data_IF_336439454519
#
_entry.id   IF_336439454519
#
_cell.length_a   1.000
_cell.length_b   1.000
_cell.length_c   1.000
_cell.angle_alpha   90.00
_cell.angle_beta   90.00
_cell.angle_gamma   90.00
#
_symmetry.space_group_name_H-M   'P 1'
#
loop_
_entity.id
_entity.type
_entity.pdbx_description
1 polymer ?
#
# COMPACT_ATOMS: atom_id res chain seq x y z
N UNK A 1 3.66 4.35 24.77
CA UNK A 1 4.01 4.00 23.24
C UNK A 1 4.94 2.74 22.75
N UNK A 2 4.79 1.50 22.83
CA UNK A 2 5.79 0.35 21.89
C UNK A 2 4.99 0.04 20.81
N UNK A 3 5.18 0.55 19.36
CA UNK A 3 4.54 -0.36 18.42
C UNK A 3 5.17 -1.42 17.46
N UNK A 4 4.46 -2.57 17.73
CA UNK A 4 4.90 -3.70 16.20
C UNK A 4 4.48 -3.67 15.17
N UNK A 5 5.77 -3.15 14.04
CA UNK A 5 5.29 -2.98 12.73
C UNK A 5 6.23 -4.03 12.03
N UNK A 6 4.89 -4.06 11.12
CA UNK A 6 4.88 -5.48 10.37
C UNK A 6 5.34 -4.98 8.56
N UNK A 7 5.75 -5.69 7.80
CA UNK A 7 6.49 -5.96 6.39
C UNK A 7 7.29 -4.51 6.42
N UNK A 8 8.50 -3.88 7.13
CA UNK A 8 9.09 -3.06 7.84
C UNK A 8 10.52 -3.15 7.17
N UNK A 9 10.26 -4.39 6.37
CA UNK A 9 12.03 -4.45 5.26
C UNK A 9 11.38 -4.04 3.63
N UNK A 10 10.23 -3.15 3.28
CA UNK A 10 10.39 -2.77 2.24
C UNK A 10 9.10 -1.37 1.97
N UNK A 11 9.05 -0.68 1.21
CA UNK A 11 7.97 0.17 0.59
C UNK A 11 7.05 0.91 2.33
N UNK A 12 5.82 1.15 2.39
CA UNK A 12 5.57 1.65 3.46
C UNK A 12 6.34 1.53 4.80
N UNK A 13 6.40 0.28 5.13
CA UNK A 13 7.21 -0.46 6.88
C UNK A 13 8.37 0.06 6.66
N UNK A 14 9.18 0.52 5.59
CA UNK A 14 10.92 0.66 5.79
C UNK A 14 10.49 2.27 6.07
N UNK A 15 9.71 3.49 5.49
CA UNK A 15 9.33 4.72 6.05
C UNK A 15 9.00 4.91 7.32
N UNK A 16 7.39 3.97 7.73
CA UNK A 16 7.30 3.48 8.78
C UNK A 16 8.85 3.71 10.02
N UNK A 17 9.21 2.72 9.61
CA UNK A 17 10.70 2.35 10.55
C UNK A 17 11.39 3.60 10.57
N UNK A 18 11.84 4.50 9.75
CA UNK A 18 12.78 5.91 9.65
C UNK A 18 11.63 6.42 10.84
N UNK A 19 10.56 7.09 10.62
CA UNK A 19 9.49 7.88 11.09
C UNK A 19 9.32 7.67 12.59
N UNK A 20 9.16 6.09 13.23
CA UNK A 20 9.51 6.49 14.39
C UNK A 20 10.54 6.43 14.80
N UNK A 21 11.42 5.78 14.42
CA UNK A 21 12.75 6.45 14.45
C UNK A 21 12.87 7.72 14.77
N UNK A 22 13.07 8.12 13.75
CA UNK A 22 13.17 9.79 14.36
C UNK A 22 12.87 10.34 14.96
N UNK A 23 11.82 10.09 15.70
CA UNK A 23 10.87 10.35 16.95
C UNK A 23 11.12 9.48 18.15
N UNK A 24 12.15 9.04 18.24
CA UNK A 24 12.75 8.14 19.11
C UNK A 24 11.58 7.22 20.44
N UNK A 25 10.40 6.50 19.00
CA UNK A 25 9.24 5.74 19.37
C UNK A 25 9.79 4.61 19.48
N UNK A 26 9.36 3.76 20.65
CA UNK A 26 10.13 2.39 20.91
C UNK A 26 9.20 1.42 20.09
N UNK A 27 9.78 0.78 18.93
CA UNK A 27 9.50 -0.21 17.70
C UNK A 27 9.80 -1.95 18.16
N UNK A 28 8.90 -2.71 17.94
CA UNK A 28 9.54 -4.18 16.99
C UNK A 28 9.09 -3.65 15.70
N UNK A 29 10.04 -4.25 14.48
CA UNK A 29 10.01 -4.67 13.70
C UNK A 29 10.23 -5.63 12.98
N UNK A 30 9.70 -6.31 12.09
CA UNK A 30 9.12 -7.51 11.84
C UNK A 30 8.74 -7.59 10.14
N UNK A 31 9.57 -8.70 9.57
CA UNK A 31 9.04 -8.83 8.19
C UNK A 31 10.55 -10.03 7.23
N UNK A 32 9.98 -10.38 6.02
CA UNK A 32 10.93 -11.82 5.96
C UNK A 32 12.34 -11.59 5.27
N UNK A 33 12.40 -10.36 4.77
CA UNK A 33 14.07 -10.12 4.45
C UNK A 33 14.95 -10.05 5.57
N UNK A 34 15.69 -10.89 5.55
CA UNK A 34 16.93 -10.91 6.65
C UNK A 34 17.62 -10.04 6.63
N UNK A 35 18.53 -9.90 5.18
CA UNK A 35 19.40 -8.62 4.79
C UNK A 35 19.37 -7.40 5.12
N UNK A 36 17.70 -7.61 5.29
CA UNK A 36 17.37 -6.11 5.56
C UNK A 36 16.85 -5.75 6.64
N UNK A 37 16.58 -7.00 7.81
CA UNK A 37 16.08 -7.22 8.86
C UNK A 37 18.01 -6.35 9.63
N UNK A 38 18.82 -7.11 9.31
CA UNK A 38 20.35 -7.57 9.58
C UNK A 38 20.43 -5.77 9.59
N UNK A 39 20.58 -4.94 8.44
CA UNK A 39 21.08 -3.75 8.09
C UNK A 39 19.95 -2.71 9.18
N UNK A 40 18.90 -3.13 9.71
CA UNK A 40 17.82 -2.33 10.39
C UNK A 40 18.29 -2.72 12.10
N UNK A 41 18.75 -3.84 12.04
CA UNK A 41 19.43 -4.09 13.48
C UNK A 41 20.87 -3.29 13.84
N UNK A 42 21.50 -3.04 12.51
CA UNK A 42 22.97 -2.34 12.88
C UNK A 42 22.29 -0.45 13.08
N UNK A 43 21.43 -0.54 12.93
CA UNK A 43 20.75 0.72 13.29
C UNK A 43 19.83 1.40 14.56
N UNK A 44 20.12 -0.04 15.58
CA UNK A 44 19.39 -0.03 16.62
C UNK A 44 18.11 -0.55 17.14
N UNK A 45 17.35 -0.92 15.87
CA UNK A 45 15.84 -1.23 15.97
C UNK A 45 15.70 -2.68 15.80
N UNK A 46 15.17 -3.50 17.10
CA UNK A 46 14.65 -4.41 17.60
C UNK A 46 13.92 -5.25 16.35
N UNK A 47 14.66 -6.07 15.39
CA UNK A 47 14.05 -6.64 14.24
C UNK A 47 14.04 -7.87 14.47
N UNK A 48 12.66 -8.80 14.70
CA UNK A 48 12.37 -9.79 14.37
C UNK A 48 11.55 -10.91 13.32
N UNK A 49 12.79 -11.47 12.47
CA UNK A 49 12.44 -11.89 11.82
C UNK A 49 11.68 -13.00 11.64
N UNK A 50 9.72 -12.65 10.88
CA UNK A 50 8.72 -13.53 10.94
C UNK A 50 8.61 -13.46 9.27
N UNK A 51 7.92 -14.61 8.91
CA UNK A 51 6.89 -14.98 7.73
C UNK A 51 5.46 -15.01 8.42
N UNK A 52 4.82 -13.88 8.51
CA UNK A 52 3.12 -13.51 9.17
C UNK A 52 2.35 -14.72 8.16
N UNK A 53 2.95 -15.50 7.50
CA UNK A 53 1.99 -16.34 6.53
C UNK A 53 2.38 -17.55 7.09
N UNK A 54 3.40 -18.25 7.41
CA UNK A 54 3.52 -19.36 7.87
C UNK A 54 4.06 -19.21 9.56
N UNK A 55 4.24 -18.41 10.07
CA UNK A 55 4.18 -18.09 11.60
C UNK A 55 2.89 -18.96 12.27
N UNK A 56 3.60 -20.02 13.72
CA UNK A 56 2.25 -20.35 14.63
C UNK A 56 2.45 -19.29 15.71
N UNK A 57 1.25 -19.76 16.44
CA UNK A 57 0.76 -19.08 17.88
C UNK A 57 2.22 -18.45 18.18
N UNK A 58 3.41 -19.60 18.94
CA UNK A 58 4.26 -18.75 19.57
C UNK A 58 5.45 -17.85 18.90
N UNK A 59 5.57 -18.15 18.03
CA UNK A 59 6.28 -16.96 16.93
C UNK A 59 5.55 -15.79 16.82
N UNK A 60 4.43 -15.54 16.65
CA UNK A 60 3.45 -14.65 16.80
C UNK A 60 3.60 -13.92 17.85
N UNK A 61 3.19 -14.60 19.28
CA UNK A 61 3.57 -14.11 20.57
C UNK A 61 4.99 -13.82 21.01
N UNK A 62 5.62 -14.21 20.40
CA UNK A 62 7.18 -13.91 20.73
C UNK A 62 7.35 -12.06 20.25
N UNK A 63 6.07 -11.61 19.49
CA UNK A 63 6.78 -10.61 18.34
C UNK A 63 5.73 -9.50 19.87
N UNK A 64 5.08 -9.41 20.78
CA UNK A 64 4.30 -8.56 21.70
C UNK A 64 4.84 -8.21 22.94
N UNK A 65 5.73 -8.32 23.01
CA UNK A 65 6.86 -8.02 24.34
C UNK A 65 6.99 -6.43 24.58
N UNK A 66 6.02 -6.09 25.82
CA UNK A 66 5.37 -4.99 25.56
C UNK A 66 4.85 -4.26 24.44
N UNK A 67 4.46 -4.30 23.74
CA UNK A 67 3.53 -4.05 22.65
C UNK A 67 2.42 -3.70 23.03
N UNK A 68 2.02 -2.22 22.53
CA UNK A 68 0.55 -1.19 22.76
C UNK A 68 0.06 -0.48 21.99
N UNK A 69 0.72 -1.06 20.50
CA UNK A 69 -0.44 -0.60 19.36
C UNK A 69 0.70 -1.25 17.96
N UNK A 70 0.01 -1.99 16.91
CA UNK A 70 0.60 -2.47 15.56
C UNK A 70 0.19 -1.49 14.53
N UNK A 71 1.32 -1.52 13.81
CA UNK A 71 0.94 -1.01 12.29
C UNK A 71 1.25 -1.91 11.53
N UNK A 72 0.26 -3.12 10.82
CA UNK A 72 0.25 -3.80 9.69
C UNK A 72 0.06 -3.26 8.76
N UNK A 73 1.64 -3.37 7.93
CA UNK A 73 1.70 -2.88 6.84
C UNK A 73 2.23 -4.19 5.40
N UNK A 74 2.29 -5.16 6.31
CA UNK A 74 2.34 -6.50 5.65
C UNK A 74 1.69 -7.12 4.90
N UNK A 75 1.74 -7.51 3.28
CA UNK A 75 0.43 -7.63 2.75
C UNK A 75 1.47 -8.60 1.10
N UNK A 76 0.48 -9.55 0.92
CA UNK A 76 0.96 -9.82 -0.66
C UNK A 76 0.53 -8.49 -1.52
N UNK A 77 1.24 -7.80 -2.03
CA UNK A 77 0.92 -6.82 -3.00
C UNK A 77 1.40 -7.03 -4.48
N UNK A 78 0.31 -7.74 -5.11
CA UNK A 78 0.74 -7.75 -6.51
C UNK A 78 -0.41 -8.13 -7.07
N UNK A 79 -0.75 -7.32 -8.83
CA UNK A 79 -1.54 -7.69 -9.15
C UNK A 79 -2.19 -8.87 -10.01
N UNK A 80 -1.38 -10.46 -10.08
CA UNK A 80 -0.88 -11.49 -10.48
C UNK A 80 -0.53 -12.63 -9.58
N UNK A 81 -1.37 -13.97 -9.59
CA UNK A 81 -0.57 -14.89 -8.34
C UNK A 81 -1.77 -16.02 -8.14
N UNK A 82 -0.95 -16.74 -7.09
CA UNK A 82 -1.94 -17.85 -6.64
C UNK A 82 -2.92 -17.73 -5.82
N UNK A 83 -4.35 -17.66 -5.82
CA UNK A 83 -5.30 -17.32 -4.76
C UNK A 83 -4.89 -17.87 -3.38
N UNK A 84 -4.05 -18.90 -3.51
CA UNK A 84 -4.15 -19.54 -1.58
C UNK A 84 -2.78 -18.75 -1.03
N UNK A 85 -1.94 -17.90 -1.93
CA UNK A 85 -1.00 -17.18 -1.56
C UNK A 85 -1.57 -16.19 -0.87
N UNK A 86 -2.43 -15.49 -1.65
CA UNK A 86 -2.99 -13.92 -1.23
C UNK A 86 -3.71 -14.51 0.16
N UNK A 87 -4.17 -14.93 -0.52
CA UNK A 87 -5.51 -15.82 1.02
C UNK A 87 -4.41 -16.08 2.52
N UNK A 88 -3.77 -16.68 2.59
CA UNK A 88 -3.10 -17.26 2.90
C UNK A 88 -2.38 -15.59 3.83
N UNK A 89 -1.41 -14.98 3.14
CA UNK A 89 -0.57 -13.75 3.50
C UNK A 89 -1.36 -12.56 3.49
N UNK A 90 -2.52 -12.47 3.37
CA UNK A 90 -3.48 -11.38 2.95
C UNK A 90 -4.75 -11.49 4.52
N UNK A 91 -5.02 -12.44 4.29
CA UNK A 91 -6.26 -12.50 5.16
C UNK A 91 -5.92 -13.96 6.36
N UNK A 92 -5.35 -14.75 6.38
CA UNK A 92 -5.32 -15.34 7.60
C UNK A 92 -4.18 -15.25 8.60
N UNK A 93 -2.82 -14.46 7.91
CA UNK A 93 -2.14 -14.01 8.71
C UNK A 93 -2.30 -12.45 9.37
N UNK A 94 -3.34 -11.92 8.62
CA UNK A 94 -4.09 -10.67 9.33
C UNK A 94 -4.87 -11.31 10.58
N UNK A 95 -5.71 -12.11 10.15
CA UNK A 95 -6.68 -12.83 11.33
C UNK A 95 -5.88 -13.18 12.36
N UNK A 96 -4.92 -13.90 12.39
CA UNK A 96 -4.04 -14.30 13.24
C UNK A 96 -3.11 -12.95 14.17
N UNK A 97 -2.47 -12.16 13.32
CA UNK A 97 -1.80 -11.33 14.24
C UNK A 97 -3.05 -10.05 14.75
N UNK A 98 -4.16 -9.91 14.60
CA UNK A 98 -4.83 -9.15 15.33
C UNK A 98 -5.85 -9.96 15.93
N UNK A 99 -5.58 -11.39 16.41
CA UNK A 99 -6.34 -11.95 17.25
C UNK A 99 -4.87 -12.06 18.40
N UNK A 100 -3.54 -12.68 18.07
CA UNK A 100 -2.78 -12.38 18.87
C UNK A 100 -2.49 -10.76 19.57
N UNK A 101 -2.56 -10.07 19.00
CA UNK A 101 -2.82 -8.79 19.33
C UNK A 101 -3.43 -8.20 20.44
N UNK A 102 -4.90 -8.55 20.22
CA UNK A 102 -5.92 -8.43 21.47
C UNK A 102 -5.78 -9.25 21.98
N UNK A 103 -5.58 -10.33 22.25
CA UNK A 103 -5.40 -11.55 23.45
C UNK A 103 -4.02 -11.27 24.41
N UNK A 104 -2.63 -10.11 23.44
CA UNK A 104 -2.12 -9.34 24.56
C UNK A 104 -2.00 -8.53 24.27
N UNK A 105 -3.54 -8.15 24.82
CA UNK A 105 -4.06 -6.28 25.24
C UNK A 105 -3.13 -5.35 24.39
N UNK A 106 -3.00 -4.96 23.77
CA UNK A 106 -2.96 -4.54 22.50
C UNK A 106 -4.10 -3.36 21.89
N UNK A 107 -3.94 -1.98 22.55
CA UNK A 107 -5.13 -0.96 22.74
C UNK A 107 -5.36 -0.91 21.39
N UNK A 108 -4.22 -0.75 20.15
CA UNK A 108 -4.75 0.34 18.83
C UNK A 108 -4.07 -1.39 18.14
N UNK A 109 -4.95 -1.58 17.00
CA UNK A 109 -4.31 -2.09 15.68
C UNK A 109 -4.74 -1.37 14.34
N UNK A 110 -3.57 -0.95 13.77
CA UNK A 110 -3.75 -0.08 12.87
C UNK A 110 -3.64 -0.98 11.32
N UNK A 111 -4.87 -1.19 10.28
CA UNK A 111 -4.46 -2.00 8.91
C UNK A 111 -4.19 -1.54 8.26
N UNK A 112 -3.37 -1.43 6.88
CA UNK A 112 -3.23 -1.32 5.65
C UNK A 112 -4.08 -1.98 4.64
N UNK A 113 -5.12 -1.14 4.24
CA UNK A 113 -5.99 -2.29 3.37
C UNK A 113 -5.49 -1.25 2.01
N UNK A 114 -6.51 -1.23 0.96
CA UNK A 114 -6.16 -0.63 -0.23
C UNK A 114 -7.72 -0.04 -1.06
N UNK A 115 -7.59 1.01 -1.40
CA UNK A 115 -8.60 1.02 -2.82
C UNK A 115 -8.89 0.10 -4.07
N UNK A 116 -8.38 -0.48 -4.39
CA UNK A 116 -8.50 -1.74 -5.24
C UNK A 116 -9.60 -2.11 -4.72
N UNK A 117 -10.16 -2.36 -3.55
CA UNK A 117 -11.48 -3.14 -3.42
C UNK A 117 -12.79 -2.00 -4.07
N UNK A 118 -12.74 -0.99 -4.21
CA UNK A 118 -13.26 -0.08 -5.23
C UNK A 118 -13.67 -0.19 -6.48
N UNK A 119 -12.13 -0.45 -7.33
CA UNK A 119 -12.29 -0.65 -8.84
C UNK A 119 -12.88 -1.86 -9.59
N UNK A 120 -13.94 -1.17 -10.62
CA UNK A 120 -14.73 -1.84 -11.63
C UNK A 120 -14.70 -2.01 -12.28
N UNK A 121 -13.45 -1.10 -13.21
CA UNK A 121 -13.35 -0.57 -14.99
C UNK A 121 -13.55 0.46 -15.06
N UNK A 122 -14.97 1.13 -14.46
CA UNK A 122 -14.97 2.53 -14.64
C UNK A 122 -14.64 3.58 -14.22
N UNK A 123 -15.41 4.83 -14.82
CA UNK A 123 -14.39 6.12 -14.00
C UNK A 123 -14.83 6.76 -12.75
N UNK A 124 -14.54 6.84 -11.69
CA UNK A 124 -14.76 7.42 -10.52
C UNK A 124 -14.43 8.70 -9.78
N UNK A 125 -14.91 9.74 -9.48
CA UNK A 125 -14.11 11.07 -9.15
C UNK A 125 -14.14 11.33 -7.75
N UNK A 126 -14.93 10.51 -6.92
CA UNK A 126 -15.40 10.54 -5.42
C UNK A 126 -15.61 9.46 -3.98
N UNK A 127 -15.17 8.57 -4.51
CA UNK A 127 -15.07 7.24 -4.22
C UNK A 127 -15.24 7.25 -2.55
N UNK A 128 -15.82 7.30 -2.18
CA UNK A 128 -16.27 7.36 -0.55
C UNK A 128 -15.64 5.77 0.12
N UNK A 129 -15.69 5.88 1.23
CA UNK A 129 -14.99 4.21 2.13
C UNK A 129 -16.06 3.37 1.77
N UNK A 130 -17.66 3.68 1.92
CA UNK A 130 -18.70 2.63 1.74
C UNK A 130 -18.41 2.56 0.10
N UNK A 131 -18.44 2.74 -0.89
CA UNK A 131 -18.22 2.54 -2.61
C UNK A 131 -17.51 1.46 -2.79
N UNK A 132 -18.03 -0.03 -2.37
CA UNK A 132 -17.23 -1.28 -2.91
C UNK A 132 -17.55 -1.98 -4.18
N UNK A 133 -16.58 -2.21 -4.64
CA UNK A 133 -17.12 -2.63 -5.77
C UNK A 133 -18.12 -3.91 -5.95
N UNK A 134 -19.00 -4.40 -6.85
CA UNK A 134 -19.83 -6.12 -6.82
C UNK A 134 -18.98 -6.83 -6.34
N UNK A 135 -17.90 -6.95 -7.67
CA UNK A 135 -16.87 -7.69 -7.76
C UNK A 135 -15.74 -7.33 -7.72
N UNK A 136 -14.44 -7.72 -7.15
CA UNK A 136 -13.08 -7.32 -7.13
C UNK A 136 -12.38 -7.56 -8.50
N UNK A 137 -11.67 -6.79 -9.12
CA UNK A 137 -11.05 -6.83 -9.87
C UNK A 137 -9.59 -8.10 -9.94
N UNK A 138 -8.98 -8.37 -8.83
CA UNK A 138 -7.97 -9.23 -8.95
C UNK A 138 -7.65 -9.98 -7.45
N UNK A 139 -7.33 -10.89 -7.20
CA UNK A 139 -7.07 -11.81 -5.59
C UNK A 139 -6.80 -10.92 -4.82
N UNK A 140 -5.79 -9.66 -5.24
CA UNK A 140 -5.13 -8.95 -4.19
C UNK A 140 -6.35 -7.96 -3.56
N UNK A 141 -7.29 -7.81 -4.73
CA UNK A 141 -8.50 -6.60 -4.11
C UNK A 141 -9.14 -7.35 -3.41
N UNK A 142 -9.41 -8.94 -4.39
CA UNK A 142 -10.41 -10.04 -2.73
C UNK A 142 -9.86 -10.31 -1.61
N UNK A 143 -8.58 -10.42 -1.34
CA UNK A 143 -8.30 -10.94 -0.27
C UNK A 143 -8.02 -9.72 0.78
N UNK A 144 -7.81 -8.32 0.20
CA UNK A 144 -7.89 -7.33 1.01
C UNK A 144 -9.15 -6.79 1.48
N UNK A 145 -10.37 -6.81 1.10
CA UNK A 145 -11.49 -6.96 1.50
C UNK A 145 -11.46 -8.20 2.55
N UNK A 146 -11.34 -9.28 2.00
CA UNK A 146 -11.68 -10.48 3.41
C UNK A 146 -10.52 -10.27 4.44
N UNK A 147 -9.45 -9.54 4.31
CA UNK A 147 -9.04 -9.25 5.26
C UNK A 147 -9.69 -8.15 6.22
N UNK A 148 -10.52 -7.35 6.13
CA UNK A 148 -10.93 -5.78 6.05
C UNK A 148 -12.60 -6.73 7.13
N UNK A 149 -12.81 -7.59 6.24
CA UNK A 149 -14.18 -8.12 6.98
C UNK A 149 -13.66 -9.71 8.22
N UNK A 150 -12.34 -9.73 8.65
CA UNK A 150 -11.86 -10.38 9.16
C UNK A 150 -11.86 -9.01 10.91
N UNK A 151 -11.29 -8.28 9.82
CA UNK A 151 -10.54 -6.69 10.95
C UNK A 151 -12.09 -6.87 11.67
N UNK A 152 -13.16 -6.26 11.21
CA UNK A 152 -14.59 -5.93 11.60
C UNK A 152 -15.15 -7.05 12.44
N UNK A 153 -14.81 -8.33 12.45
CA UNK A 153 -14.86 -9.48 13.06
C UNK A 153 -14.23 -9.75 14.71
N UNK A 154 -12.70 -9.17 14.35
CA UNK A 154 -11.87 -8.98 15.37
C UNK A 154 -12.15 -7.76 16.69
N UNK A 155 -13.14 -6.75 15.85
CA UNK A 155 -13.50 -5.61 16.59
C UNK A 155 -14.45 -5.93 17.57
N UNK A 156 -15.61 -6.75 16.64
CA UNK A 156 -16.43 -7.33 17.95
C UNK A 156 -16.30 -8.20 19.07
N UNK A 157 -15.27 -9.03 19.03
CA UNK A 157 -14.79 -10.24 19.78
C UNK A 157 -13.87 -9.21 20.60
N UNK A 158 -12.98 -8.64 20.49
CA UNK A 158 -11.92 -7.89 21.05
C UNK A 158 -12.41 -6.60 21.54
N UNK A 159 -13.83 -5.82 22.24
CA UNK A 159 -14.13 -4.51 22.03
C UNK A 159 -12.91 -3.69 22.56
N UNK A 160 -11.84 -3.81 23.68
CA UNK A 160 -10.59 -3.25 24.11
C UNK A 160 -9.54 -2.92 23.00
N UNK A 161 -9.89 -3.58 22.03
CA UNK A 161 -8.74 -3.05 21.15
C UNK A 161 -9.28 -2.34 20.09
N UNK A 162 -8.72 -1.25 19.84
CA UNK A 162 -9.45 -0.23 18.88
C UNK A 162 -8.48 -0.30 17.34
N UNK A 163 -9.51 -1.20 16.71
CA UNK A 163 -9.05 -1.73 14.96
C UNK A 163 -9.77 -0.16 14.43
N UNK A 164 -8.43 -0.06 13.42
CA UNK A 164 -8.89 0.84 12.35
C UNK A 164 -8.00 0.71 10.96
N UNK A 165 -8.86 1.00 9.80
CA UNK A 165 -8.31 0.52 8.43
C UNK A 165 -8.13 2.02 7.94
N UNK A 166 -6.72 1.83 7.15
CA UNK A 166 -6.38 3.08 6.50
C UNK A 166 -6.35 2.30 4.60
N UNK A 167 -6.75 3.19 4.08
CA UNK A 167 -6.84 2.67 2.17
C UNK A 167 -6.00 3.28 1.74
N UNK A 168 -4.69 3.89 1.71
CA UNK A 168 -4.34 4.60 0.51
C UNK A 168 -4.00 4.34 -0.78
N UNK A 169 -4.36 5.52 -1.62
CA UNK A 169 -3.78 5.12 -2.79
C UNK A 169 -2.79 5.72 -3.40
N UNK A 170 -1.89 4.18 -4.41
CA UNK A 170 -0.63 4.53 -5.36
C UNK A 170 0.39 5.13 -4.51
N UNK A 171 0.65 4.24 -3.43
CA UNK A 171 1.62 4.70 -2.22
C UNK A 171 2.93 4.59 -2.77
N UNK A 172 3.77 5.58 -3.15
CA UNK A 172 4.96 6.10 -3.68
C UNK A 172 6.12 6.66 -2.67
N UNK A 173 6.97 6.57 -2.93
CA UNK A 173 8.17 7.36 -2.17
C UNK A 173 9.00 6.19 -1.63
N UNK A 174 10.37 6.69 -0.67
CA UNK A 174 11.31 6.00 -0.35
C UNK A 174 10.94 4.27 -0.08
N UNK A 175 12.29 3.92 -0.45
CA UNK A 175 11.85 2.02 -0.79
C UNK A 175 10.48 1.65 -1.37
N UNK A 176 10.21 2.34 -2.14
CA UNK A 176 9.35 1.44 -3.21
C UNK A 176 10.15 0.67 -4.48
N UNK A 177 9.46 -0.41 -4.19
CA UNK A 177 9.96 -1.70 -4.91
C UNK A 177 9.23 -2.13 -6.33
N UNK A 178 7.47 -1.38 -5.81
CA UNK A 178 6.50 -1.71 -7.12
C UNK A 178 6.13 -1.03 -8.07
N UNK A 179 6.04 0.43 -7.93
CA UNK A 179 5.88 1.10 -8.85
C UNK A 179 6.98 2.11 -9.65
N UNK A 180 7.70 2.76 -8.96
CA UNK A 180 9.10 2.84 -9.32
C UNK A 180 9.82 2.76 -10.18
N UNK A 181 10.14 1.09 -9.67
CA UNK A 181 11.18 0.22 -10.72
C UNK A 181 10.41 0.14 -11.35
N UNK A 182 9.56 -0.36 -12.14
CA UNK A 182 8.36 -1.10 -12.46
C UNK A 182 8.78 0.41 -14.01
N UNK A 183 8.27 1.50 -13.57
CA UNK A 183 8.28 2.39 -14.53
C UNK A 183 9.31 3.24 -14.67
N UNK A 184 10.81 2.90 -14.25
CA UNK A 184 12.32 2.90 -14.83
C UNK A 184 12.32 1.81 -15.44
N UNK A 185 12.24 1.14 -15.24
CA UNK A 185 12.24 -0.60 -16.36
C UNK A 185 11.68 -0.54 -17.77
N UNK A 186 10.59 -0.18 -17.49
CA UNK A 186 10.02 0.13 -18.80
C UNK A 186 10.19 1.24 -19.68
N UNK A 187 10.78 2.61 -19.10
CA UNK A 187 11.19 3.71 -20.16
C UNK A 187 12.70 3.23 -20.42
N UNK A 188 13.28 2.23 -19.78
CA UNK A 188 14.68 1.40 -20.80
C UNK A 188 14.70 0.70 -21.37
N UNK A 189 13.54 -0.48 -21.59
CA UNK A 189 12.94 -1.09 -21.92
C UNK A 189 12.79 -0.27 -23.19
N UNK A 190 11.96 0.20 -23.51
CA UNK A 190 11.09 1.12 -24.32
C UNK A 190 11.77 1.78 -24.76
N UNK A 191 13.13 2.24 -24.66
CA UNK A 191 14.20 3.68 -25.60
C UNK A 191 13.10 5.14 -24.56
N UNK A 192 12.88 5.14 -23.81
CA UNK A 192 11.83 6.36 -23.52
C UNK A 192 10.63 6.14 -24.00
N UNK A 193 9.94 5.66 -24.68
CA UNK A 193 8.60 5.28 -25.30
C UNK A 193 7.44 4.52 -24.47
N UNK A 194 6.25 5.17 -23.57
CA UNK A 194 5.39 4.74 -22.89
C UNK A 194 4.09 4.57 -23.77
N UNK A 195 4.07 3.97 -24.29
CA UNK A 195 2.81 3.00 -24.28
C UNK A 195 1.40 3.42 -23.47
N UNK A 196 0.76 4.56 -23.78
CA UNK A 196 -0.24 4.56 -22.64
C UNK A 196 -1.64 4.94 -23.71
N UNK A 197 -3.05 4.56 -22.70
CA UNK A 197 -4.36 4.44 -23.21
C UNK A 197 -4.36 6.31 -22.88
N UNK A 198 -5.65 6.61 -23.75
CA UNK A 198 -5.73 8.25 -24.17
C UNK A 198 -4.72 9.22 -23.57
N UNK A 199 -3.49 8.96 -24.03
CA UNK A 199 -2.39 10.08 -24.02
C UNK A 199 -1.83 10.04 -22.37
N UNK A 200 -2.18 9.12 -21.68
CA UNK A 200 -1.79 8.99 -20.18
C UNK A 200 -2.98 10.24 -19.46
N UNK A 201 -3.80 10.57 -19.93
CA UNK A 201 -4.78 11.82 -19.14
C UNK A 201 -5.71 10.82 -18.23
N UNK A 202 -5.52 9.80 -17.55
CA UNK A 202 -6.19 9.15 -16.38
C UNK A 202 -5.77 9.89 -15.25
N UNK A 203 -6.96 10.59 -14.58
CA UNK A 203 -6.99 11.05 -12.99
C UNK A 203 -6.75 9.99 -12.12
N UNK A 204 -5.69 10.14 -11.46
CA UNK A 204 -6.00 9.41 -10.11
C UNK A 204 -5.04 10.43 -9.11
N UNK A 205 -5.79 9.26 -7.61
CA UNK A 205 -4.70 9.97 -6.42
C UNK A 205 -3.61 9.07 -6.44
N UNK A 206 -2.37 9.66 -6.13
CA UNK A 206 -1.32 8.86 -5.39
C UNK A 206 -0.97 9.54 -4.23
N UNK A 207 -0.26 8.67 -3.50
CA UNK A 207 -0.08 8.94 -1.77
C UNK A 207 1.43 8.90 -1.60
N UNK A 208 2.05 9.69 -0.82
CA UNK A 208 3.31 10.00 -0.65
C UNK A 208 3.85 9.05 0.85
N UNK A 209 4.43 7.89 0.81
CA UNK A 209 4.37 7.34 1.81
C UNK A 209 4.52 7.91 3.01
N UNK A 210 5.19 8.80 3.91
CA UNK A 210 5.18 9.46 4.82
C UNK A 210 3.97 10.26 5.29
N UNK A 211 2.89 10.77 4.07
CA UNK A 211 2.08 10.89 4.67
C UNK A 211 1.01 9.81 4.97
N UNK A 212 1.28 8.53 4.55
CA UNK A 212 0.27 7.72 4.83
C UNK A 212 0.74 7.30 6.64
N UNK A 213 2.28 7.10 6.80
CA UNK A 213 3.02 6.97 7.98
C UNK A 213 2.17 7.99 9.01
N UNK A 214 2.02 9.68 8.87
CA UNK A 214 1.72 10.23 9.37
C UNK A 214 -0.07 10.07 9.31
N UNK A 215 -0.69 9.21 8.87
CA UNK A 215 -2.15 8.97 9.00
C UNK A 215 -2.03 7.27 10.07
N UNK A 216 -1.33 6.68 10.16
CA UNK A 216 -1.01 5.94 10.89
C UNK A 216 -0.95 5.83 12.56
N UNK A 217 0.02 7.37 12.17
CA UNK A 217 0.33 8.01 13.50
C UNK A 217 -0.60 8.56 14.05
N UNK A 218 -1.85 9.50 13.00
CA UNK A 218 -2.60 9.89 14.16
C UNK A 218 -3.97 9.09 14.15
N UNK A 219 -4.14 8.07 13.29
CA UNK A 219 -4.55 6.86 13.61
C UNK A 219 -4.12 6.57 15.31
N UNK A 220 -3.58 6.25 15.69
CA UNK A 220 -2.74 5.46 16.90
C UNK A 220 -3.08 6.52 17.65
N UNK A 221 -3.22 8.06 17.83
CA UNK A 221 -3.03 8.59 18.67
C UNK A 221 -4.86 9.29 19.12
N UNK A 222 -5.70 8.93 18.09
CA UNK A 222 -6.77 9.36 17.85
C UNK A 222 -7.68 8.46 18.60
N UNK A 223 -9.02 8.66 19.61
CA UNK A 223 -9.87 8.08 19.94
C UNK A 223 -11.20 8.09 19.25
N UNK A 224 -11.68 6.84 18.71
CA UNK A 224 -12.74 7.08 17.66
C UNK A 224 -13.85 6.29 19.15
N UNK A 225 -15.37 6.87 18.31
CA UNK A 225 -16.86 6.16 18.88
C UNK A 225 -16.95 5.27 18.07
N UNK A 226 -17.09 3.78 18.66
CA UNK A 226 -17.23 2.93 17.72
C UNK A 226 -18.27 2.61 17.59
N UNK A 227 -19.53 3.58 17.35
CA UNK A 227 -21.05 2.94 16.83
C UNK A 227 -21.15 2.87 15.82
N UNK A 228 -20.38 2.99 14.80
CA UNK A 228 -20.91 2.40 13.42
C UNK A 228 -19.27 1.46 12.85
N UNK A 229 -19.15 0.67 13.44
CA UNK A 229 -18.02 -0.49 13.05
C UNK A 229 -16.60 -0.12 13.15
N UNK A 230 -15.74 -0.79 12.69
CA UNK A 230 -14.36 -0.16 12.60
C UNK A 230 -14.31 0.97 11.27
N UNK A 231 -13.47 2.08 12.47
CA UNK A 231 -13.05 2.80 11.90
C UNK A 231 -12.31 3.07 10.31
N UNK A 232 -12.60 3.31 8.86
CA UNK A 232 -11.89 3.08 7.89
C UNK A 232 -11.65 4.56 7.17
N UNK A 233 -10.59 5.10 6.43
CA UNK A 233 -10.39 5.82 6.17
C UNK A 233 -9.98 5.78 4.55
N UNK A 234 -10.12 6.59 3.38
CA UNK A 234 -9.48 6.79 2.16
C UNK A 234 -8.05 7.70 2.91
N UNK A 235 -6.79 7.58 2.15
CA UNK A 235 -6.00 8.31 2.34
C UNK A 235 -5.07 8.56 0.87
N UNK A 236 -4.83 9.96 0.43
CA UNK A 236 -4.45 10.26 -0.53
C UNK A 236 -3.39 11.31 -0.25
N UNK A 237 -2.47 12.04 -1.11
CA UNK A 237 -2.25 13.66 -1.03
C UNK A 237 -3.10 14.86 -1.23
N UNK A 238 -4.48 14.43 -1.04
CA UNK A 238 -5.97 15.26 -1.81
C UNK A 238 -5.06 16.02 -2.50
N UNK A 239 -4.34 15.79 -3.97
CA UNK A 239 -4.18 16.34 -4.99
C UNK A 239 -3.91 15.75 -6.32
N UNK A 240 -5.15 15.14 -6.49
CA UNK A 240 -4.96 14.32 -7.81
C UNK A 240 -4.94 14.73 -9.21
N UNK A 241 -4.04 14.02 -9.72
CA UNK A 241 -3.26 14.50 -11.23
C UNK A 241 -3.37 13.81 -11.89
N UNK A 242 -3.09 13.76 -13.42
CA UNK A 242 -3.05 13.07 -14.38
C UNK A 242 -1.70 12.71 -14.68
N UNK A 243 -1.54 11.06 -14.89
CA UNK A 243 -0.50 10.48 -14.93
C UNK A 243 0.65 11.01 -15.87
N UNK A 244 0.02 11.67 -16.86
CA UNK A 244 1.33 12.10 -18.00
C UNK A 244 2.10 13.49 -17.30
N UNK A 245 1.42 13.76 -16.52
CA UNK A 245 1.94 15.05 -15.33
C UNK A 245 2.70 14.62 -14.27
N UNK A 246 2.28 13.52 -13.87
CA UNK A 246 3.36 12.83 -12.35
C UNK A 246 4.66 12.12 -13.52
N UNK A 247 4.36 11.62 -14.47
CA UNK A 247 5.40 11.43 -15.21
C UNK A 247 7.06 12.28 -15.60
N UNK A 248 6.13 13.47 -16.11
CA UNK A 248 6.83 14.78 -17.07
C UNK A 248 7.41 15.07 -15.57
N UNK A 249 6.60 15.36 -14.31
CA UNK A 249 7.36 16.19 -13.11
C UNK A 249 8.57 14.77 -12.67
N UNK A 250 8.11 13.50 -12.25
CA UNK A 250 9.14 12.61 -12.13
C UNK A 250 10.63 12.34 -13.18
N UNK A 251 9.86 11.79 -14.09
CA UNK A 251 11.27 11.97 -15.49
C UNK A 251 11.78 12.95 -16.22
N UNK A 252 10.83 13.84 -16.29
CA UNK A 252 11.47 15.41 -17.21
C UNK A 252 12.04 16.53 -15.84
N UNK A 253 11.12 16.32 -14.91
CA UNK A 253 11.68 17.79 -14.19
C UNK A 253 12.76 17.53 -13.25
N UNK A 254 12.33 16.64 -12.64
CA UNK A 254 13.55 15.98 -11.53
C UNK A 254 14.41 14.81 -11.79
N UNK A 255 14.39 13.93 -12.95
CA UNK A 255 15.52 12.94 -13.31
C UNK A 255 15.76 13.54 -14.77
N UNK A 256 16.06 14.65 -15.36
CA UNK A 256 16.52 14.93 -16.48
C UNK A 256 16.10 13.46 -17.83
N UNK A 257 15.72 12.90 -17.42
CA UNK A 257 15.12 12.17 -18.29
C UNK A 257 13.77 12.15 -19.13
N UNK A 258 14.00 12.40 -20.81
CA UNK A 258 13.19 12.55 -22.04
C UNK A 258 12.38 11.05 -22.57
N UNK A 259 11.22 11.26 -22.28
CA UNK A 259 9.98 10.58 -22.84
C UNK A 259 9.42 11.01 -23.82
N UNK A 260 8.60 10.08 -24.31
CA UNK A 260 7.38 10.39 -25.33
C UNK A 260 6.09 9.49 -24.86
N UNK A 261 5.20 9.93 -24.84
CA UNK A 261 3.98 8.94 -24.66
C UNK A 261 3.20 8.40 -25.59
N UNK A 262 3.24 7.27 -26.38
CA UNK A 262 2.47 6.84 -27.51
C UNK A 262 1.00 6.41 -27.07
N UNK A 263 0.23 7.40 -27.88
CA UNK A 263 -1.11 7.32 -27.37
C UNK A 263 -1.43 5.76 -27.76
N UNK A 264 -2.56 4.78 -27.31
CA UNK A 264 -2.74 3.67 -27.91
C UNK A 264 -4.30 3.14 -27.45
N UNK A 265 -5.31 2.65 -28.00
CA UNK A 265 -6.41 2.60 -27.60
C UNK A 265 -6.53 1.52 -26.63
N UNK A 266 -7.83 1.59 -25.48
CA UNK A 266 -7.41 0.57 -24.51
C UNK A 266 -8.19 -0.22 -24.87
N UNK A 267 -8.90 -0.83 -25.63
CA UNK A 267 -9.43 -2.10 -26.04
C UNK A 267 -7.89 -2.79 -26.66
N UNK A 268 -6.94 -2.26 -27.34
CA UNK A 268 -6.25 -2.78 -27.43
C UNK A 268 -5.23 -3.35 -26.37
N UNK A 269 -5.29 -2.20 -25.58
CA UNK A 269 -4.36 -2.59 -24.37
C UNK A 269 -5.22 -3.94 -23.29
N UNK A 270 -6.64 -3.48 -23.36
CA UNK A 270 -7.08 -4.37 -22.68
C UNK A 270 -7.34 -6.00 -23.00
N UNK A 271 -7.76 -6.10 -24.40
CA UNK A 271 -7.28 -7.59 -24.91
C UNK A 271 -5.47 -7.92 -25.15
N UNK A 272 -4.87 -7.35 -25.29
CA UNK A 272 -3.43 -7.73 -25.16
C UNK A 272 -2.92 -8.42 -23.91
N UNK A 273 -3.47 -7.49 -22.32
CA UNK A 273 -3.18 -7.78 -21.59
C UNK A 273 -4.16 -9.08 -20.66
N UNK A 274 -5.68 -9.13 -21.58
CA UNK A 274 -6.02 -10.82 -21.35
C UNK A 274 -5.21 -11.93 -22.25
N UNK A 275 -4.93 -11.96 -23.24
CA UNK A 275 -3.78 -12.56 -23.37
C UNK A 275 -2.32 -12.80 -23.00
N UNK A 276 -1.99 -12.21 -22.05
CA UNK A 276 -1.06 -12.25 -21.39
C UNK A 276 -1.73 -13.04 -20.09
N UNK A 277 -2.60 -12.35 -19.81
CA UNK A 277 -2.68 -13.39 -18.41
C UNK A 277 -3.57 -14.92 -18.95
N UNK A 278 -3.84 -14.90 -19.96
CA UNK A 278 -4.39 -16.30 -20.39
C UNK A 278 -2.93 -17.06 -20.40
N UNK A 279 -1.53 -16.99 -21.45
CA UNK A 279 -0.83 -17.44 -21.54
C UNK A 279 -0.27 -17.36 -20.01
N UNK A 280 0.14 -16.52 -19.35
CA UNK A 280 0.33 -16.89 -18.05
C UNK A 280 -0.24 -17.78 -16.81
N UNK A 281 -1.52 -18.47 -17.54
CA UNK A 281 -1.87 -19.50 -16.67
C UNK A 281 -1.19 -20.97 -16.89
N UNK A 282 -0.73 -21.22 -18.23
CA UNK A 282 0.06 -21.76 -18.43
C UNK A 282 1.79 -21.58 -18.47
N UNK A 283 1.95 -20.80 -18.23
CA UNK A 283 3.98 -20.86 -18.26
C UNK A 283 4.03 -20.09 -16.60
N UNK A 284 3.18 -19.94 -15.90
CA UNK A 284 3.30 -20.14 -14.16
C UNK A 284 3.82 -18.40 -13.61
N UNK A 285 4.33 -18.00 -15.08
CA UNK A 285 4.99 -16.47 -14.53
C UNK A 285 4.14 -14.93 -14.79
N UNK A 286 4.49 -14.47 -14.21
CA UNK A 286 3.28 -12.87 -14.04
C UNK A 286 3.67 -12.70 -15.63
N UNK A 287 2.37 -11.82 -15.87
CA UNK A 287 2.02 -11.53 -16.77
C UNK A 287 2.83 -9.85 -16.75
N UNK A 288 3.66 -9.43 -17.99
CA UNK A 288 4.09 -7.85 -17.90
C UNK A 288 3.23 -6.79 -17.93
N UNK A 289 1.74 -7.52 -18.27
CA UNK A 289 0.60 -6.71 -18.15
C UNK A 289 -0.77 -7.43 -17.69
N UNK A 290 -1.35 -6.95 -16.83
CA UNK A 290 -2.79 -7.40 -16.37
C UNK A 290 -3.88 -6.84 -16.69
N UNK A 291 -5.14 -7.27 -16.76
CA UNK A 291 -6.52 -6.36 -17.34
C UNK A 291 -6.57 -5.14 -15.81
N UNK A 292 -6.19 -5.75 -14.73
CA UNK A 292 -5.96 -4.59 -13.87
C UNK A 292 -5.54 -3.52 -14.19
N UNK A 293 -3.99 -3.76 -14.30
CA UNK A 293 -2.70 -2.89 -14.43
C UNK A 293 -3.29 -2.01 -16.02
N UNK A 294 -3.96 -2.72 -17.25
CA UNK A 294 -4.12 -1.61 -17.94
C UNK A 294 -5.40 -0.61 -17.69
N UNK A 295 -6.67 -1.38 -16.73
CA UNK A 295 -7.63 -0.35 -16.29
C UNK A 295 -6.73 0.58 -15.78
N UNK A 296 -6.35 0.49 -14.56
CA UNK A 296 -5.37 1.06 -13.57
C UNK A 296 -4.79 2.64 -14.98
N UNK A 297 -4.70 2.14 -15.84
CA UNK A 297 -4.28 3.38 -16.60
C UNK A 297 -5.16 4.34 -17.42
N UNK A 298 -6.21 3.63 -17.51
CA UNK A 298 -7.32 4.32 -18.09
C UNK A 298 -8.57 4.78 -17.45
N UNK A 299 -9.09 4.23 -16.82
CA UNK A 299 -10.33 4.72 -15.63
C UNK A 299 -10.06 5.02 -14.64
N UNK A 300 -10.38 6.94 -14.19
CA UNK A 300 -10.01 7.24 -13.53
C UNK A 300 -10.44 7.13 -12.22
N UNK A 301 -9.89 7.46 -11.07
CA UNK A 301 -10.29 6.70 -9.68
C UNK A 301 -9.85 8.05 -8.79
N UNK A 302 -10.66 9.12 -7.88
CA UNK A 302 -9.97 10.02 -7.28
C UNK A 302 -10.84 9.58 -5.82
N UNK A 303 -10.42 9.58 -4.70
CA UNK A 303 -10.98 9.42 -3.33
C UNK A 303 -11.84 10.33 -2.57
N UNK A 304 -12.61 10.25 -2.07
CA UNK A 304 -13.43 11.33 -1.04
C UNK A 304 -12.15 11.35 0.15
N UNK A 305 -11.94 12.05 0.54
CA UNK A 305 -11.18 12.29 1.68
C UNK A 305 -11.50 12.81 2.89
N UNK A 306 -13.31 13.33 2.62
CA UNK A 306 -13.60 13.83 3.49
C UNK A 306 -13.82 13.54 5.21
N UNK A 307 -14.16 12.33 5.03
CA UNK A 307 -13.70 11.34 6.45
C UNK A 307 -12.79 11.22 6.87
N UNK A 308 -11.25 11.11 6.26
CA UNK A 308 -10.03 11.23 6.95
C UNK A 308 -9.97 12.45 7.49
N UNK A 309 -10.09 13.65 7.03
CA UNK A 309 -9.97 14.86 7.36
C UNK A 309 -10.60 15.16 9.04
N UNK A 310 -12.16 15.61 8.68
CA UNK A 310 -12.97 15.37 10.13
C UNK A 310 -12.70 14.59 11.10
N UNK A 311 -12.55 12.99 11.04
CA UNK A 311 -12.27 12.31 12.18
C UNK A 311 -11.54 11.87 12.29
N UNK A 312 -10.45 11.90 11.46
CA UNK A 312 -9.10 11.66 11.90
C UNK A 312 -7.92 12.42 12.27
N UNK A 313 -8.92 13.59 11.30
CA UNK A 313 -7.63 15.11 11.50
C UNK A 313 -6.84 15.36 10.14
N UNK A 314 -6.70 14.40 9.40
CA UNK A 314 -6.16 14.06 8.51
C UNK A 314 -5.14 15.04 7.54
N UNK A 315 -4.27 15.84 7.81
CA UNK A 315 -3.58 16.01 6.10
C UNK A 315 -2.42 15.79 6.00
N UNK A 316 -2.18 16.22 4.33
CA UNK A 316 -1.32 15.66 3.78
C UNK A 316 -0.13 16.31 4.55
N UNK A 317 1.33 15.60 5.18
CA UNK A 317 2.53 16.92 5.74
C UNK A 317 3.53 17.01 4.42
N UNK A 318 3.27 16.46 3.55
CA UNK A 318 3.92 17.02 2.46
C UNK A 318 3.46 16.89 0.98
N UNK A 319 3.52 18.07 0.46
CA UNK A 319 2.90 18.31 -1.14
C UNK A 319 2.99 17.21 -1.74
N UNK A 320 2.37 16.97 -3.21
CA UNK A 320 3.02 16.16 -3.94
C UNK A 320 4.02 16.37 -4.64
N UNK A 321 4.57 17.90 -4.86
CA UNK A 321 5.82 18.25 -5.30
C UNK A 321 6.88 18.13 -4.33
N UNK A 322 6.99 18.31 -2.94
CA UNK A 322 7.77 17.95 -2.17
C UNK A 322 8.03 16.22 -2.01
N UNK A 323 7.09 15.64 -2.66
CA UNK A 323 6.77 13.96 -2.38
C UNK A 323 7.79 13.44 -3.40
N UNK A 324 7.33 13.98 -4.39
CA UNK A 324 8.08 13.63 -6.07
C UNK A 324 9.64 14.26 -5.92
N UNK A 325 9.83 15.68 -5.65
CA UNK A 325 11.53 15.93 -5.45
C UNK A 325 12.36 15.02 -3.94
N UNK A 326 11.96 14.81 -3.10
CA UNK A 326 12.19 13.55 -2.03
C UNK A 326 12.62 12.12 -2.27
N UNK A 327 11.45 11.66 -3.33
CA UNK A 327 11.45 10.30 -3.50
C UNK A 327 12.35 10.28 -4.75
N UNK A 328 12.55 11.44 -5.58
CA UNK A 328 13.43 11.37 -6.93
C UNK A 328 14.88 11.98 -6.41
N UNK A 329 15.08 12.56 -5.21
CA UNK A 329 16.98 12.39 -4.54
C UNK A 329 17.28 11.26 -3.72
N UNK A 330 15.98 10.78 -3.30
CA UNK A 330 15.91 8.80 -2.59
C UNK A 330 16.53 7.88 -4.27
N UNK A 331 16.00 8.18 -5.25
CA UNK A 331 16.70 7.18 -6.36
C UNK A 331 17.99 8.03 -6.77
N UNK A 332 18.35 8.75 -6.73
CA UNK A 332 19.47 9.41 -7.07
C UNK A 332 20.74 8.67 -5.68
N UNK A 333 20.40 9.22 -4.40
CA UNK A 333 21.12 8.50 -3.76
C UNK A 333 21.44 6.64 -3.81
N UNK A 334 20.34 6.43 -3.95
CA UNK A 334 20.24 4.92 -3.93
C UNK A 334 21.65 4.34 -5.43
N UNK A 335 21.70 5.08 -6.64
CA UNK A 335 21.88 5.07 -7.86
C UNK A 335 21.14 3.79 -8.77
N UNK A 336 19.73 3.86 -8.59
CA UNK A 336 18.71 3.77 -9.36
C UNK A 336 17.77 4.50 -9.99
N UNK A 337 18.49 5.90 -10.54
CA UNK A 337 18.10 6.92 -11.19
C UNK A 337 18.83 7.85 -11.52
#
# INVERSE_FOLDING_TARGET
MKILLTGATSGLGRNAVDFLKNRNIPLIATGRNRTVGQQLMQQGIDFRACDLAQADESALTALFDGVTAVWHCAALSSPWGNYADFYQANVVATEQLARVAAEHGVSRFIHISTPSIYFDFQHHHHLSETDCAAKRANYYAETKWLAEQKIQQMAKMYPQTQFVILRPRAIFGAYDKVLLPRLLDLLTERHGVLPLPNDGKVKMDVTYALNVVHAMFLATEQTFLLQDGVPTFNITNQEPIELRTLLDKLFRQQLGRSFRIKSVPYPLIATLARTLECLAKFTKKEPKLTAYSAGTLYFDMILNNDKAITELGYRPLYSLEDAIAQTTQWLKNEGIA
#
